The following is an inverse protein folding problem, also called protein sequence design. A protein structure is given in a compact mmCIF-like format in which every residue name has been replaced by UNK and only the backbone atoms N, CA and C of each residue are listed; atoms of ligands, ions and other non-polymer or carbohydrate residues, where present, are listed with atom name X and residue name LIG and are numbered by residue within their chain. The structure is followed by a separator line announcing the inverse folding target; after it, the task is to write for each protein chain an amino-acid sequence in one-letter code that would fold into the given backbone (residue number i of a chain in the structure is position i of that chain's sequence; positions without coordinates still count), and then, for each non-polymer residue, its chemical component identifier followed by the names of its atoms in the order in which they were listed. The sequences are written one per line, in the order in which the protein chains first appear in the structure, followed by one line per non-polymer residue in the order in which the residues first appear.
data_IF_775680438532
#
_entry.id   IF_775680438532
#
_cell.length_a   1.000
_cell.length_b   1.000
_cell.length_c   1.000
_cell.angle_alpha   90.00
_cell.angle_beta   90.00
_cell.angle_gamma   90.00
#
_symmetry.space_group_name_H-M   'P 1'
#
loop_
_entity.id
_entity.type
_entity.pdbx_description
1 polymer ?
#
# COMPACT_ATOMS: atom_id res chain seq x y z
N UNK A 1 -13.37 29.96 -12.01
CA UNK A 1 -13.08 30.88 -11.77
C UNK A 1 -12.85 29.88 -9.90
N UNK A 2 -11.36 28.93 -9.41
CA UNK A 2 -11.61 28.73 -7.56
C UNK A 2 -12.24 30.16 -7.47
N UNK A 3 -13.25 30.42 -6.31
CA UNK A 3 -13.54 31.06 -5.10
C UNK A 3 -12.02 31.13 -4.44
N UNK A 4 -11.90 32.16 -3.55
CA UNK A 4 -10.97 32.34 -2.77
C UNK A 4 -11.21 32.05 -1.38
N UNK A 5 -12.61 31.69 -1.03
CA UNK A 5 -13.13 30.83 0.18
C UNK A 5 -12.49 29.43 -0.22
N UNK A 6 -12.85 28.61 -1.13
CA UNK A 6 -12.30 27.36 -1.51
C UNK A 6 -11.05 26.82 -1.18
N UNK A 7 -10.03 27.86 -1.60
CA UNK A 7 -8.50 27.85 -1.10
C UNK A 7 -8.44 27.62 0.04
N UNK A 8 -9.09 28.65 0.42
CA UNK A 8 -8.75 28.58 2.24
C UNK A 8 -9.28 27.73 2.90
N UNK A 9 -10.78 26.81 2.68
CA UNK A 9 -10.55 25.41 3.43
C UNK A 9 -9.79 24.59 2.84
N UNK A 10 -9.56 24.48 1.58
CA UNK A 10 -8.07 23.05 1.43
C UNK A 10 -6.87 23.35 1.63
N UNK A 11 -6.63 24.65 2.55
CA UNK A 11 -5.21 24.80 2.81
C UNK A 11 -5.70 24.57 4.45
N UNK A 12 -6.60 24.61 5.48
CA UNK A 12 -6.96 24.73 6.80
C UNK A 12 -7.12 22.98 7.27
N UNK A 13 -7.81 21.77 5.70
CA UNK A 13 -7.73 20.78 5.60
C UNK A 13 -6.34 20.30 5.70
N UNK A 14 -5.10 20.54 4.66
CA UNK A 14 -3.76 20.34 4.67
C UNK A 14 -3.08 20.51 5.78
N UNK A 15 -3.65 22.31 6.32
CA UNK A 15 -3.04 22.44 7.53
C UNK A 15 -2.79 21.64 8.71
N UNK A 16 -4.32 21.22 8.73
CA UNK A 16 -4.72 20.01 9.85
C UNK A 16 -4.31 18.61 9.88
N UNK A 17 -3.75 18.25 8.31
CA UNK A 17 -3.28 16.81 8.21
C UNK A 17 -1.49 17.34 8.62
N UNK A 18 -1.00 18.05 8.59
CA UNK A 18 0.56 18.25 9.16
C UNK A 18 0.54 18.25 10.42
N UNK A 19 -0.58 19.25 11.03
CA UNK A 19 -0.56 19.22 12.64
C UNK A 19 -0.85 18.15 13.40
N UNK A 20 -1.54 17.08 12.47
CA UNK A 20 -1.83 15.54 13.34
C UNK A 20 -0.94 15.07 13.27
N UNK A 21 -0.10 14.61 11.93
CA UNK A 21 1.25 14.11 11.17
C UNK A 21 2.38 14.44 12.20
N UNK A 22 2.78 15.92 12.86
CA UNK A 22 3.45 16.14 13.59
C UNK A 22 3.76 16.13 15.39
N UNK A 23 5.07 15.54 15.41
CA UNK A 23 5.05 14.96 17.22
C UNK A 23 5.04 16.38 18.02
N UNK A 24 3.81 15.99 18.91
CA UNK A 24 3.89 17.21 19.75
C UNK A 24 4.82 16.74 21.16
N UNK A 25 5.42 17.18 21.43
CA UNK A 25 6.31 17.03 22.80
C UNK A 25 6.89 18.34 23.28
N UNK A 26 7.29 18.22 24.51
CA UNK A 26 8.07 19.27 25.50
C UNK A 26 9.21 19.97 24.31
N UNK A 27 10.25 18.76 24.07
CA UNK A 27 10.87 19.38 23.13
C UNK A 27 11.16 19.80 22.09
N UNK A 28 10.22 19.63 21.16
CA UNK A 28 9.42 19.79 20.10
C UNK A 28 9.34 21.58 19.79
N UNK A 29 8.47 21.59 21.23
CA UNK A 29 8.15 23.20 21.63
C UNK A 29 8.96 23.96 21.88
N UNK A 30 10.46 23.48 22.59
CA UNK A 30 11.14 23.94 22.78
C UNK A 30 12.70 24.85 21.85
N UNK A 31 12.04 23.46 20.55
CA UNK A 31 12.56 23.86 19.20
C UNK A 31 11.84 24.73 18.76
N UNK A 32 10.56 24.65 18.48
CA UNK A 32 9.12 25.31 17.84
C UNK A 32 9.84 26.88 18.42
N UNK A 33 10.22 27.10 19.47
CA UNK A 33 10.34 28.85 20.10
C UNK A 33 11.77 28.98 19.66
N UNK A 34 12.53 28.05 19.88
CA UNK A 34 13.78 28.66 18.88
C UNK A 34 14.17 28.93 17.67
N UNK A 35 13.17 28.50 17.31
CA UNK A 35 13.15 28.89 15.09
C UNK A 35 12.06 29.35 15.03
N UNK A 36 10.94 29.78 15.74
CA UNK A 36 9.76 30.75 15.48
C UNK A 36 9.21 30.37 14.44
N UNK A 37 9.37 29.41 13.78
CA UNK A 37 8.35 28.22 12.43
C UNK A 37 7.21 27.21 13.75
N UNK A 38 6.83 27.01 13.08
CA UNK A 38 5.57 26.04 13.94
C UNK A 38 6.54 24.79 13.07
N UNK A 39 6.23 23.55 13.64
CA UNK A 39 7.31 22.35 13.62
C UNK A 39 6.33 22.02 12.42
N UNK A 40 4.83 22.11 12.15
CA UNK A 40 3.90 21.17 10.96
C UNK A 40 4.49 22.21 9.45
N UNK A 41 5.24 23.38 9.40
CA UNK A 41 5.41 23.78 8.01
C UNK A 41 6.51 23.29 7.82
N UNK A 42 7.64 23.43 8.89
CA UNK A 42 8.69 22.40 8.61
C UNK A 42 8.69 21.24 7.72
N UNK A 43 7.78 20.07 8.69
CA UNK A 43 7.16 18.63 8.42
C UNK A 43 6.73 18.81 6.20
N UNK A 44 6.00 19.78 6.70
CA UNK A 44 5.33 20.08 5.27
C UNK A 44 6.54 20.75 4.36
N UNK A 45 7.55 21.41 4.60
CA UNK A 45 8.22 21.77 3.33
C UNK A 45 9.12 20.24 3.25
N UNK A 46 9.58 19.83 4.39
CA UNK A 46 10.37 18.30 3.95
C UNK A 46 9.83 17.10 3.87
N UNK A 47 8.63 17.26 3.22
CA UNK A 47 7.69 16.31 2.74
C UNK A 47 7.89 16.64 1.15
N UNK A 48 7.20 17.78 1.07
CA UNK A 48 7.97 18.46 -0.29
C UNK A 48 8.85 18.41 -1.22
N UNK A 49 10.15 18.30 -0.77
CA UNK A 49 11.39 18.35 -0.76
C UNK A 49 11.70 16.91 -1.08
N UNK A 50 11.17 15.95 0.19
CA UNK A 50 11.56 14.77 -0.40
C UNK A 50 10.78 13.84 -1.40
N UNK A 51 9.45 14.48 -1.70
CA UNK A 51 8.65 14.05 -3.07
C UNK A 51 9.08 14.72 -4.05
N UNK A 52 9.75 16.14 -4.37
CA UNK A 52 10.59 16.42 -5.46
C UNK A 52 12.02 15.87 -5.77
N UNK A 53 12.73 15.14 -4.76
CA UNK A 53 13.52 14.72 -4.80
C UNK A 53 13.49 13.20 -5.62
N UNK A 54 12.45 12.82 -4.76
CA UNK A 54 12.13 11.61 -5.41
C UNK A 54 11.11 11.80 -6.68
N UNK A 55 10.36 12.30 -7.05
CA UNK A 55 9.77 12.74 -8.63
C UNK A 55 10.87 12.61 -9.57
N UNK A 56 12.38 13.39 -9.05
CA UNK A 56 13.22 14.23 -10.13
C UNK A 56 14.33 12.87 -10.09
N UNK A 57 14.50 12.22 -8.79
CA UNK A 57 15.06 10.70 -8.86
C UNK A 57 14.78 9.58 -10.18
N UNK A 58 13.46 9.64 -9.79
CA UNK A 58 13.22 8.18 -10.27
C UNK A 58 11.87 8.47 -11.49
N UNK A 59 12.29 8.92 -12.70
CA UNK A 59 11.13 9.24 -13.73
C UNK A 59 11.05 8.27 -14.46
N UNK A 60 11.52 6.92 -14.00
CA UNK A 60 11.07 5.47 -14.64
C UNK A 60 10.84 4.81 -13.38
N UNK A 61 9.75 3.82 -13.94
CA UNK A 61 8.57 3.34 -13.19
C UNK A 61 9.46 2.36 -11.67
N UNK A 62 10.23 1.86 -11.89
CA UNK A 62 10.84 0.78 -11.06
C UNK A 62 10.95 1.04 -9.76
N UNK A 63 10.96 2.57 -9.28
CA UNK A 63 11.02 3.04 -7.77
C UNK A 63 10.05 3.46 -7.30
N UNK A 64 9.13 3.09 -7.41
CA UNK A 64 7.78 2.59 -6.55
C UNK A 64 7.13 1.18 -5.93
N UNK A 65 8.09 0.35 -6.52
CA UNK A 65 8.18 -1.08 -6.52
C UNK A 65 9.15 -1.36 -5.13
N UNK A 66 10.74 -0.50 -5.33
CA UNK A 66 11.52 -0.54 -4.64
C UNK A 66 11.07 0.22 -3.24
N UNK A 67 10.28 1.16 -3.22
CA UNK A 67 9.63 2.16 -2.15
C UNK A 67 9.02 1.34 -1.50
N UNK A 68 8.24 0.24 -1.02
CA UNK A 68 7.50 -0.53 -0.44
C UNK A 68 8.54 -1.96 -0.48
N UNK A 69 9.34 -2.59 -1.12
CA UNK A 69 10.01 -3.61 -0.98
C UNK A 69 10.78 -3.72 -0.16
N UNK A 70 11.90 -2.20 -0.18
CA UNK A 70 13.00 -2.39 0.77
C UNK A 70 12.32 -2.70 1.97
N UNK A 71 11.49 -1.27 2.57
CA UNK A 71 11.40 -1.57 3.83
C UNK A 71 10.73 -2.98 4.08
N UNK A 72 10.10 -3.41 3.52
CA UNK A 72 9.42 -4.46 4.01
C UNK A 72 10.38 -6.03 3.96
N UNK A 73 11.04 -5.48 3.30
CA UNK A 73 12.31 -6.64 3.31
C UNK A 73 13.04 -6.55 4.29
N UNK A 74 13.60 -5.57 4.75
CA UNK A 74 14.30 -5.46 5.91
C UNK A 74 13.48 -5.30 7.57
N UNK A 75 12.34 -4.99 6.99
CA UNK A 75 11.27 -5.77 8.49
C UNK A 75 11.31 -7.22 8.81
N UNK A 76 11.20 -7.71 7.34
CA UNK A 76 10.76 -9.00 7.38
C UNK A 76 11.77 -9.73 8.14
N UNK A 77 13.58 -9.06 7.08
CA UNK A 77 14.18 -9.62 8.32
C UNK A 77 15.03 -9.54 9.54
N UNK A 78 14.69 -8.84 9.77
CA UNK A 78 14.40 -8.07 11.48
C UNK A 78 13.87 -9.02 12.00
N UNK A 79 12.84 -9.06 11.86
CA UNK A 79 11.60 -9.97 12.72
C UNK A 79 12.01 -11.57 12.36
N UNK A 80 12.73 -12.01 11.70
CA UNK A 80 13.10 -13.13 11.69
C UNK A 80 14.28 -13.43 12.18
N UNK A 81 14.94 -13.19 12.09
CA UNK A 81 15.98 -12.30 13.22
C UNK A 81 15.63 -12.03 14.90
N UNK A 82 15.16 -11.70 14.93
CA UNK A 82 14.05 -10.95 16.38
C UNK A 82 13.23 -12.71 16.57
N UNK A 83 13.17 -13.79 16.05
CA UNK A 83 11.87 -14.97 16.19
C UNK A 83 10.95 -14.72 16.29
N UNK A 84 10.24 -13.50 16.02
CA UNK A 84 8.96 -12.98 16.24
C UNK A 84 7.41 -13.77 15.52
N UNK A 85 7.70 -14.90 15.14
CA UNK A 85 6.32 -15.55 14.77
C UNK A 85 6.02 -14.91 13.85
N UNK A 86 6.02 -14.40 12.65
CA UNK A 86 5.31 -13.62 11.71
C UNK A 86 5.96 -14.23 10.63
N UNK A 87 6.29 -15.01 10.16
CA UNK A 87 6.24 -15.59 9.10
C UNK A 87 5.36 -15.64 8.08
N UNK A 88 3.94 -15.98 9.09
CA UNK A 88 2.40 -15.87 7.73
C UNK A 88 2.33 -14.58 7.47
N UNK A 89 2.54 -13.96 8.49
CA UNK A 89 2.24 -12.49 7.89
C UNK A 89 3.40 -12.09 6.75
N UNK A 90 4.53 -12.11 6.58
CA UNK A 90 5.37 -11.97 5.91
C UNK A 90 5.13 -12.93 4.26
N UNK A 91 4.66 -14.43 4.78
CA UNK A 91 4.28 -14.74 3.02
C UNK A 91 2.80 -14.22 2.46
N UNK A 92 2.13 -13.76 3.44
CA UNK A 92 0.98 -13.42 3.17
C UNK A 92 0.94 -12.00 2.05
N UNK A 93 2.05 -11.22 2.76
CA UNK A 93 2.47 -9.98 2.17
C UNK A 93 2.96 -10.34 0.86
N UNK A 94 4.36 -10.96 0.96
CA UNK A 94 4.87 -11.15 -0.16
C UNK A 94 3.82 -12.08 -1.30
N UNK A 95 2.99 -12.43 -0.92
CA UNK A 95 2.17 -13.25 -2.41
C UNK A 95 0.66 -11.76 -3.22
N UNK A 96 0.34 -11.31 -1.84
CA UNK A 96 -0.16 -9.63 -2.18
C UNK A 96 0.50 -8.75 -2.92
N UNK A 97 2.32 -9.04 -2.84
CA UNK A 97 2.98 -7.75 -3.52
C UNK A 97 2.73 -8.64 -4.91
N UNK A 98 3.57 -9.62 -5.02
CA UNK A 98 3.72 -10.58 -6.02
C UNK A 98 2.44 -10.48 -7.32
N UNK A 99 0.59 -10.91 -6.64
CA UNK A 99 -0.06 -10.28 -7.37
C UNK A 99 -0.18 -8.93 -7.84
N UNK A 100 -0.05 -7.75 -7.05
CA UNK A 100 0.25 -6.74 -7.51
C UNK A 100 1.04 -5.96 -8.60
N UNK A 101 2.00 -7.25 -8.38
CA UNK A 101 2.92 -6.74 -9.39
C UNK A 101 2.50 -7.22 -11.21
N UNK A 102 1.36 -8.50 -10.74
CA UNK A 102 0.99 -9.23 -11.83
C UNK A 102 -0.01 -8.33 -12.79
N UNK A 103 -0.37 -7.66 -11.89
CA UNK A 103 -1.87 -6.44 -12.56
C UNK A 103 -0.94 -6.01 -14.09
N UNK A 104 -1.60 -5.69 -15.12
CA UNK A 104 -1.24 -5.27 -16.38
C UNK A 104 -0.37 -4.27 -16.63
N UNK A 105 1.06 -3.72 -16.50
CA UNK A 105 1.73 -2.89 -16.43
C UNK A 105 1.45 -1.37 -17.15
N UNK A 106 0.49 -1.28 -18.41
CA UNK A 106 -0.30 -0.69 -19.09
C UNK A 106 -1.22 0.98 -18.08
N UNK A 107 -1.73 -0.15 -16.69
CA UNK A 107 -1.90 0.72 -15.65
C UNK A 107 -0.80 1.69 -14.89
N UNK A 108 -0.43 1.07 -14.72
CA UNK A 108 0.86 1.86 -14.23
C UNK A 108 2.07 3.29 -15.12
N UNK A 109 0.99 3.57 -16.37
CA UNK A 109 0.99 4.99 -17.36
C UNK A 109 0.23 6.05 -16.14
N UNK A 110 -0.89 4.97 -15.30
CA UNK A 110 -1.80 6.27 -14.45
C UNK A 110 -0.98 6.61 -13.12
N UNK A 111 -0.40 7.71 -12.93
CA UNK A 111 0.01 7.62 -11.41
C UNK A 111 -0.91 7.54 -10.32
N UNK A 112 -1.95 7.76 -10.36
CA UNK A 112 -2.78 7.66 -9.83
C UNK A 112 -2.69 6.22 -9.08
N UNK A 113 -3.12 5.05 -10.16
CA UNK A 113 -3.04 3.74 -9.99
C UNK A 113 -2.04 3.05 -8.98
N UNK A 114 -0.37 4.06 -9.48
CA UNK A 114 0.61 3.32 -9.39
C UNK A 114 0.93 3.84 -7.69
N UNK A 115 0.74 5.12 -7.34
CA UNK A 115 -0.04 5.30 -5.88
C UNK A 115 -0.87 4.10 -4.99
N UNK A 116 -2.04 4.54 -5.50
CA UNK A 116 -2.96 3.58 -4.61
C UNK A 116 -1.85 2.35 -4.26
N UNK A 117 -2.10 2.01 -5.22
CA UNK A 117 -0.75 0.43 -5.29
C UNK A 117 -0.14 0.17 -4.24
N UNK A 118 1.24 1.43 -4.19
CA UNK A 118 1.72 1.87 -2.97
C UNK A 118 1.44 1.96 -2.00
N UNK A 119 0.18 2.51 -1.71
CA UNK A 119 -0.45 2.76 -0.40
C UNK A 119 -1.10 1.90 0.36
N UNK A 120 -1.49 0.88 -0.72
CA UNK A 120 -2.05 -0.56 -0.26
C UNK A 120 -0.98 -1.36 0.21
N UNK A 121 -0.14 -1.55 -0.43
CA UNK A 121 1.42 -2.30 -0.34
C UNK A 121 1.73 -1.91 1.25
N UNK A 122 1.67 -0.57 1.61
CA UNK A 122 2.21 0.27 2.47
C UNK A 122 1.25 -0.42 3.93
N UNK A 123 0.47 -0.06 3.41
CA UNK A 123 -0.72 -0.41 4.44
C UNK A 123 -0.79 -1.70 5.00
N UNK A 124 -0.82 -2.61 4.21
CA UNK A 124 -0.25 -4.44 4.37
C UNK A 124 0.85 -4.55 5.09
N UNK A 125 2.08 -4.23 4.52
CA UNK A 125 3.01 -4.11 5.23
C UNK A 125 3.20 -3.81 7.12
N UNK A 126 2.72 -2.72 6.96
CA UNK A 126 2.91 -2.36 8.46
C UNK A 126 1.73 -1.97 9.56
N UNK A 127 0.72 -1.86 8.99
CA UNK A 127 -0.72 -1.73 9.53
C UNK A 127 -1.31 -3.13 9.98
N UNK A 128 -1.41 -4.18 8.83
CA UNK A 128 -2.11 -5.27 8.91
C UNK A 128 -1.02 -6.31 9.38
N UNK A 129 -1.99 -7.02 10.69
CA UNK A 129 -1.49 -7.94 11.24
C UNK A 129 -2.09 -8.98 11.19
N UNK A 130 -1.70 -9.68 9.95
CA UNK A 130 -2.39 -10.73 9.76
C UNK A 130 -3.91 -10.73 9.17
N UNK A 131 -4.70 -9.85 10.03
CA UNK A 131 -5.82 -10.19 9.83
C UNK A 131 -6.74 -10.23 8.80
N UNK A 132 -6.70 -8.99 8.03
CA UNK A 132 -7.20 -8.59 6.65
C UNK A 132 -7.07 -9.55 5.13
N UNK A 133 -5.06 -9.51 5.64
CA UNK A 133 -4.88 -10.56 4.21
C UNK A 133 -5.40 -12.00 4.67
N UNK A 134 -5.77 -12.68 5.78
CA UNK A 134 -6.12 -14.07 5.81
C UNK A 134 -7.65 -14.08 5.62
N UNK A 135 -8.44 -13.09 5.83
CA UNK A 135 -9.47 -12.79 5.72
C UNK A 135 -9.71 -12.49 3.69
N UNK A 136 -9.04 -11.70 3.55
CA UNK A 136 -9.20 -12.09 2.26
C UNK A 136 -8.25 -12.69 1.14
N UNK A 137 -7.69 -14.01 1.56
CA UNK A 137 -7.23 -14.97 1.08
C UNK A 137 -8.03 -16.15 1.35
N UNK A 138 -8.69 -16.51 2.50
CA UNK A 138 -10.09 -17.07 2.75
C UNK A 138 -11.18 -16.74 1.72
N UNK A 139 -11.34 -15.51 1.47
CA UNK A 139 -12.46 -15.09 0.58
C UNK A 139 -12.44 -15.07 -0.82
N UNK A 140 -10.85 -15.19 -1.15
CA UNK A 140 -10.69 -15.58 -2.28
C UNK A 140 -10.58 -17.36 -2.62
N UNK A 141 -10.13 -17.74 -1.93
CA UNK A 141 -10.53 -19.63 -1.58
C UNK A 141 -11.29 -19.82 -2.01
N UNK A 142 -12.70 -18.97 -1.20
CA UNK A 142 -14.05 -19.75 -1.56
C UNK A 142 -14.36 -19.54 -3.18
N UNK A 143 -14.58 -18.29 -3.45
CA UNK A 143 -14.22 -18.03 -4.81
C UNK A 143 -13.22 -19.17 -5.75
N UNK A 144 -12.45 -19.11 -5.66
CA UNK A 144 -11.88 -20.20 -6.53
C UNK A 144 -12.38 -21.30 -6.36
N UNK A 145 -12.61 -21.96 -5.29
CA UNK A 145 -13.50 -23.21 -5.35
C UNK A 145 -14.56 -23.27 -5.79
N UNK A 146 -15.45 -22.20 -5.73
CA UNK A 146 -16.76 -21.89 -6.51
C UNK A 146 -16.78 -21.92 -7.80
N UNK A 147 -15.84 -20.80 -8.53
CA UNK A 147 -15.47 -21.46 -9.61
C UNK A 147 -14.64 -22.38 -10.58
N UNK A 148 -13.90 -23.14 -9.60
CA UNK A 148 -13.41 -24.37 -9.82
C UNK A 148 -14.36 -25.72 -9.70
N UNK A 149 -15.70 -25.53 -8.85
CA UNK A 149 -16.70 -25.97 -9.04
C UNK A 149 -17.52 -26.04 -10.28
N UNK A 150 -17.50 -24.85 -10.70
CA UNK A 150 -19.02 -24.54 -11.87
C UNK A 150 -17.97 -25.36 -13.14
N UNK A 151 -17.00 -25.20 -13.13
CA UNK A 151 -15.88 -25.47 -14.39
C UNK A 151 -15.97 -26.96 -14.30
N UNK A 152 -15.71 -27.51 -13.08
CA UNK A 152 -16.35 -29.11 -13.22
C UNK A 152 -17.60 -29.18 -13.38
N UNK A 153 -19.21 -28.74 -12.92
CA UNK A 153 -19.84 -29.13 -13.58
C UNK A 153 -20.19 -28.79 -14.85
N UNK A 154 -19.63 -27.77 -15.60
CA UNK A 154 -19.75 -27.29 -16.78
C UNK A 154 -19.02 -28.09 -18.00
N UNK A 155 -17.56 -28.55 -17.45
CA UNK A 155 -16.96 -29.30 -18.83
C UNK A 155 -16.42 -30.66 -18.27
N UNK A 156 -16.17 -30.93 -17.17
CA UNK A 156 -16.39 -32.78 -16.68
C UNK A 156 -17.38 -33.56 -16.77
N UNK A 157 -18.64 -32.58 -16.59
CA UNK A 157 -20.08 -33.41 -16.34
C UNK A 157 -20.58 -33.98 -18.01
N UNK A 158 -20.17 -33.52 -18.99
CA UNK A 158 -20.01 -33.67 -20.67
C UNK A 158 -19.00 -34.79 -20.82
N UNK A 159 -18.08 -35.09 -20.09
CA UNK A 159 -17.69 -36.13 -20.42
C UNK A 159 -18.15 -37.47 -19.75
N UNK A 160 -18.85 -37.53 -19.27
CA UNK A 160 -19.67 -38.54 -18.54
C UNK A 160 -20.77 -38.72 -19.20
N UNK A 161 -21.13 -37.99 -20.30
CA UNK A 161 -22.16 -37.90 -21.34
C UNK A 161 -21.53 -38.47 -22.72
N UNK A 162 -20.65 -38.04 -23.06
CA UNK A 162 -19.74 -38.67 -24.41
C UNK A 162 -19.49 -39.96 -24.07
N UNK A 163 -18.96 -40.42 -23.35
CA UNK A 163 -18.44 -42.06 -23.02
C UNK A 163 -19.72 -42.77 -22.90
N UNK A 164 -20.61 -42.95 -22.67
CA UNK A 164 -21.51 -43.55 -22.65
C UNK A 164 -22.82 -43.84 -24.08
N UNK A 165 -22.20 -43.34 -25.51
CA UNK A 165 -22.10 -43.66 -26.53
C UNK A 165 -21.57 -44.64 -27.45
N UNK A 166 -20.43 -45.04 -27.01
CA UNK A 166 -20.28 -46.35 -27.55
C UNK A 166 -20.99 -47.82 -26.97
#
# INVERSE_FOLDING_TARGET
MVSSGDIKKYWDKVESFYKCCTPSGKQFKELEEKIHVPLHYITMILSVIVFCIMHTLFRNRGFYIYLVFIPSLFMTINDMHEEKKTEKKWAGFWFLFACVHMLPGWLDSIITYTVIKCLVLAFFAFFDDCTLIVEFLQFLQKIFDRLYKQYLEKYCQEISKVVKTD
#
